data_IF_986279054985
#
_entry.id   IF_986279054985
#
_cell.length_a   1.000
_cell.length_b   1.000
_cell.length_c   1.000
_cell.angle_alpha   90.00
_cell.angle_beta   90.00
_cell.angle_gamma   90.00
#
_symmetry.space_group_name_H-M   'P 1'
#
loop_
_entity.id
_entity.type
_entity.pdbx_description
1 polymer ?
#
# COMPACT_ATOMS: atom_id res chain seq x y z
N UNK A 1 -8.17 -15.17 19.29
CA UNK A 1 -8.10 -14.27 18.73
C UNK A 1 -7.90 -14.11 17.46
N UNK A 2 -8.49 -14.01 16.67
CA UNK A 2 -7.40 -13.72 15.15
C UNK A 2 -7.76 -12.18 14.59
N UNK A 3 -6.82 -11.58 14.51
CA UNK A 3 -6.17 -9.81 14.39
C UNK A 3 -6.54 -9.60 13.24
N UNK A 4 -7.40 -9.20 12.31
CA UNK A 4 -7.70 -9.23 11.28
C UNK A 4 -7.33 -7.75 10.62
N UNK A 5 -6.04 -7.82 10.39
CA UNK A 5 -5.31 -6.78 9.46
C UNK A 5 -6.08 -6.82 8.12
N UNK A 6 -6.59 -5.17 7.88
CA UNK A 6 -7.21 -4.88 7.06
C UNK A 6 -6.58 -4.46 5.71
N UNK A 7 -6.49 -4.97 4.60
CA UNK A 7 -5.62 -5.19 3.98
C UNK A 7 -6.09 -3.91 2.58
N UNK A 8 -5.64 -3.32 2.27
CA UNK A 8 -5.99 -2.80 1.00
C UNK A 8 -6.12 -3.41 -0.22
N UNK A 9 -7.14 -4.44 -0.68
CA UNK A 9 -7.34 -5.05 -1.69
C UNK A 9 -7.31 -4.73 -3.28
N UNK A 10 -6.44 -4.34 -3.67
CA UNK A 10 -6.45 -4.31 -5.06
C UNK A 10 -6.35 -5.19 -6.00
N UNK A 11 -7.73 -6.11 -6.11
CA UNK A 11 -7.96 -7.29 -6.85
C UNK A 11 -7.51 -7.45 -8.04
N UNK A 12 -6.30 -7.16 -8.50
CA UNK A 12 -6.35 -7.83 -9.62
C UNK A 12 -6.56 -9.25 -9.77
N UNK A 13 -7.27 -9.24 -11.09
CA UNK A 13 -7.91 -10.90 -11.67
C UNK A 13 -6.87 -11.41 -10.82
N UNK A 14 -6.97 -12.58 -9.99
CA UNK A 14 -6.26 -14.13 -9.91
C UNK A 14 -4.86 -13.69 -9.07
N UNK A 15 -4.70 -12.73 -8.37
CA UNK A 15 -3.74 -12.20 -7.51
C UNK A 15 -4.51 -11.56 -6.79
N UNK A 16 -4.13 -11.71 -4.94
CA UNK A 16 -4.06 -11.05 -4.01
C UNK A 16 -2.65 -9.93 -3.59
N UNK A 17 -2.77 -8.85 -3.60
CA UNK A 17 -1.64 -8.06 -3.17
C UNK A 17 -2.20 -7.38 -1.43
N UNK A 18 -0.96 -7.81 -0.43
CA UNK A 18 -1.15 -7.34 1.12
C UNK A 18 -0.25 -6.26 1.13
N UNK A 19 -0.63 -5.41 1.68
CA UNK A 19 0.91 -4.12 2.47
C UNK A 19 0.55 -4.60 4.12
N UNK A 20 1.90 -5.48 4.64
CA UNK A 20 2.12 -4.72 6.01
C UNK A 20 2.85 -3.87 6.75
N UNK A 21 2.50 -2.68 7.81
CA UNK A 21 3.69 -1.52 7.88
C UNK A 21 4.32 -2.84 9.04
N UNK A 22 5.68 -2.67 8.96
CA UNK A 22 6.72 -3.09 9.74
C UNK A 22 6.48 -2.10 11.50
N UNK A 23 6.31 -2.49 12.58
CA UNK A 23 5.70 -1.63 13.54
C UNK A 23 4.94 -1.27 13.78
N UNK A 24 3.77 -1.29 13.04
CA UNK A 24 2.52 -0.28 13.14
C UNK A 24 1.41 -1.56 13.15
N UNK A 25 0.06 -1.08 13.97
CA UNK A 25 -1.12 -1.84 13.36
C UNK A 25 -2.21 -1.41 13.38
N UNK A 26 -2.74 -1.34 12.39
CA UNK A 26 -4.32 -1.02 12.34
C UNK A 26 -5.09 -1.65 13.44
N UNK A 27 -4.79 -2.44 14.12
CA UNK A 27 -5.85 -3.07 15.30
C UNK A 27 -5.58 -1.75 16.28
N UNK A 28 -4.21 -1.19 16.45
CA UNK A 28 -3.65 -0.34 17.46
C UNK A 28 -4.17 0.76 17.11
N UNK A 29 -4.74 1.46 18.32
CA UNK A 29 -4.89 2.68 18.98
C UNK A 29 -4.10 3.79 18.78
N UNK A 30 -2.78 3.30 18.97
CA UNK A 30 -1.74 4.32 19.56
C UNK A 30 -1.09 4.75 18.08
N UNK A 31 -1.17 3.67 17.03
CA UNK A 31 -0.86 3.40 15.52
C UNK A 31 -1.06 4.07 14.41
N UNK A 32 -2.56 4.41 14.68
CA UNK A 32 -3.58 4.88 13.89
C UNK A 32 -4.22 6.09 14.48
N UNK A 33 -4.72 6.85 13.39
CA UNK A 33 -5.82 7.79 13.17
C UNK A 33 -6.73 7.79 12.46
N UNK A 34 -8.42 8.47 12.81
CA UNK A 34 -9.31 8.13 12.18
C UNK A 34 -9.13 9.14 11.16
N UNK A 35 -9.03 8.90 9.73
CA UNK A 35 -9.46 9.75 8.27
C UNK A 35 -10.85 9.66 7.99
N UNK A 36 -11.37 11.37 8.15
CA UNK A 36 -12.46 11.60 7.50
C UNK A 36 -12.51 12.93 6.81
N UNK A 37 -11.69 12.72 6.22
CA UNK A 37 -11.35 13.90 4.94
C UNK A 37 -12.21 13.90 3.70
N UNK A 38 -12.82 12.67 3.24
CA UNK A 38 -13.46 12.15 2.37
C UNK A 38 -15.14 12.06 3.01
N UNK A 39 -15.71 13.16 2.61
CA UNK A 39 -17.27 13.18 2.93
C UNK A 39 -18.30 11.71 2.54
N UNK A 40 -19.00 11.27 3.93
CA UNK A 40 -19.56 9.86 4.44
C UNK A 40 -18.38 8.98 4.55
N UNK A 41 -16.96 9.23 4.60
CA UNK A 41 -16.37 7.95 4.64
C UNK A 41 -15.51 8.34 6.56
N UNK A 42 -15.11 7.46 6.99
CA UNK A 42 -14.34 7.56 8.06
C UNK A 42 -13.62 6.08 7.89
N UNK A 43 -12.71 6.57 8.07
CA UNK A 43 -11.25 5.49 7.94
C UNK A 43 -10.75 5.22 8.89
N UNK A 44 -10.24 4.55 9.54
CA UNK A 44 -8.75 4.24 10.11
C UNK A 44 -7.53 3.73 9.36
N UNK A 45 -6.23 4.99 9.56
CA UNK A 45 -5.50 4.70 9.25
C UNK A 45 -3.91 4.68 9.74
N UNK A 46 -2.79 3.93 9.20
CA UNK A 46 -1.79 4.10 10.39
C UNK A 46 -0.96 5.90 10.40
N UNK A 47 -0.66 5.87 11.55
CA UNK A 47 -0.29 7.61 11.68
C UNK A 47 1.40 7.49 11.98
N UNK A 48 1.93 7.95 10.81
CA UNK A 48 3.89 8.24 11.03
C UNK A 48 4.09 9.93 10.97
N UNK A 49 5.18 10.13 11.81
CA UNK A 49 5.74 10.94 12.54
C UNK A 49 6.79 11.34 10.75
N UNK A 50 7.29 12.59 10.72
CA UNK A 50 8.03 13.27 10.15
C UNK A 50 9.02 12.35 9.57
N UNK A 51 10.15 12.09 10.71
CA UNK A 51 11.52 11.40 10.98
C UNK A 51 11.18 9.45 11.04
N UNK A 52 9.88 9.03 11.26
CA UNK A 52 9.50 7.90 11.38
C UNK A 52 9.67 7.27 10.00
N UNK A 53 10.72 6.17 9.55
CA UNK A 53 11.14 5.48 8.39
C UNK A 53 9.45 4.81 8.72
N UNK A 54 9.20 4.47 6.62
CA UNK A 54 8.11 3.66 6.37
C UNK A 54 8.52 2.87 6.02
N UNK A 55 8.61 1.03 6.80
CA UNK A 55 9.12 0.35 5.96
C UNK A 55 7.92 -0.20 6.20
N UNK A 56 7.14 -0.82 5.17
CA UNK A 56 6.62 -2.29 4.69
C UNK A 56 6.86 -3.77 4.04
N UNK A 57 6.67 -4.36 3.61
CA UNK A 57 6.37 -6.11 3.30
C UNK A 57 5.35 -5.76 2.77
N UNK A 58 5.27 -6.19 1.54
CA UNK A 58 4.33 -6.07 0.75
C UNK A 58 4.23 -7.90 0.29
N UNK A 59 3.13 -8.30 -0.01
CA UNK A 59 2.81 -9.87 0.08
C UNK A 59 2.13 -10.28 -1.25
N UNK A 60 2.41 -10.70 -2.18
CA UNK A 60 1.70 -10.90 -3.19
C UNK A 60 1.22 -12.50 -3.42
N UNK A 61 0.32 -12.46 -3.50
CA UNK A 61 -0.51 -14.19 -3.53
C UNK A 61 -1.06 -14.39 -4.96
N UNK A 62 -0.52 -14.88 -5.64
CA UNK A 62 -0.88 -15.23 -6.88
C UNK A 62 -2.31 -16.82 -6.54
N UNK A 63 -3.59 -16.58 -7.40
CA UNK A 63 -4.41 -17.67 -7.19
C UNK A 63 -4.34 -18.42 -8.20
N UNK A 64 -3.56 -18.20 -8.92
CA UNK A 64 -3.36 -19.10 -10.71
C UNK A 64 -1.86 -17.90 -11.40
N UNK A 65 -0.84 -19.21 -12.22
CA UNK A 65 0.04 -18.42 -12.49
C UNK A 65 -0.20 -17.35 -13.62
N UNK A 66 0.44 -15.93 -12.98
CA UNK A 66 0.92 -14.57 -13.24
C UNK A 66 2.09 -14.28 -14.06
N UNK A 67 1.57 -13.49 -15.39
CA UNK A 67 2.83 -12.67 -15.54
C UNK A 67 2.83 -11.42 -15.89
N UNK A 68 3.86 -10.31 -15.26
CA UNK A 68 3.81 -9.42 -15.25
C UNK A 68 5.43 -8.67 -15.69
N UNK A 69 4.74 -7.44 -16.09
CA UNK A 69 5.77 -6.45 -16.86
C UNK A 69 6.95 -5.87 -15.77
N UNK A 70 6.29 -6.19 -14.58
CA UNK A 70 7.60 -5.60 -13.74
C UNK A 70 6.69 -5.43 -12.32
N UNK A 71 7.64 -5.21 -11.20
CA UNK A 71 6.68 -4.67 -9.61
C UNK A 71 7.48 -3.92 -9.27
N UNK A 72 6.98 -2.51 -8.60
CA UNK A 72 7.09 -1.66 -8.61
C UNK A 72 6.10 -1.32 -6.96
N UNK A 73 6.94 -0.87 -6.08
CA UNK A 73 6.17 -0.13 -4.94
C UNK A 73 6.56 1.25 -4.76
N UNK A 74 5.49 2.12 -4.95
CA UNK A 74 6.03 3.68 -4.41
C UNK A 74 5.87 4.06 -3.12
N UNK A 75 6.00 4.99 -2.83
CA UNK A 75 5.49 5.47 -1.57
C UNK A 75 5.33 7.02 -1.91
N UNK A 76 4.31 7.57 -2.05
CA UNK A 76 4.35 9.20 -2.62
C UNK A 76 3.21 10.10 -1.90
N UNK A 77 3.91 10.74 -1.21
CA UNK A 77 3.38 12.10 -1.02
C UNK A 77 2.78 13.29 -2.09
N UNK A 78 1.38 13.62 -1.60
CA UNK A 78 1.08 14.30 -2.74
C UNK A 78 0.30 15.44 -2.30
N UNK A 79 -0.39 16.61 -2.76
CA UNK A 79 -1.72 17.15 -1.97
C UNK A 79 -2.25 17.54 -4.32
N UNK A 80 -3.57 17.32 -3.68
CA UNK A 80 -4.55 16.64 -4.43
C UNK A 80 -5.50 18.07 -4.42
N UNK A 81 -5.89 18.96 -5.64
CA UNK A 81 -6.24 20.26 -5.76
C UNK A 81 -7.94 19.93 -6.29
N UNK A 82 -8.96 19.87 -5.65
CA UNK A 82 -9.96 19.13 -6.38
C UNK A 82 -10.70 20.55 -6.85
N UNK A 83 -10.70 21.19 -8.18
CA UNK A 83 -11.72 22.51 -8.76
C UNK A 83 -11.92 21.80 -9.71
N UNK A 84 -12.58 22.73 -11.32
CA UNK A 84 -12.81 22.39 -12.10
C UNK A 84 -12.21 21.06 -13.15
N UNK A 85 -10.97 20.81 -12.83
CA UNK A 85 -9.99 20.04 -13.13
C UNK A 85 -9.12 19.33 -11.72
N UNK A 86 -9.39 18.02 -11.55
CA UNK A 86 -8.19 17.77 -10.56
C UNK A 86 -6.84 17.98 -10.50
N UNK A 87 -6.61 18.78 -9.94
CA UNK A 87 -4.64 19.05 -10.24
C UNK A 87 -3.64 18.17 -9.24
N UNK A 88 -2.78 17.49 -9.09
CA UNK A 88 -2.16 16.47 -8.76
C UNK A 88 -0.52 17.26 -8.66
N UNK A 89 0.14 17.31 -7.23
CA UNK A 89 1.34 17.71 -7.52
C UNK A 89 2.16 16.87 -6.28
N UNK A 90 3.12 15.95 -6.96
CA UNK A 90 3.70 15.55 -5.56
C UNK A 90 5.13 16.37 -4.97
N UNK A 91 4.78 15.87 -3.91
CA UNK A 91 6.03 16.85 -3.11
C UNK A 91 7.02 15.52 -2.50
N UNK A 92 6.82 14.35 -2.52
CA UNK A 92 7.88 13.01 -2.14
C UNK A 92 7.41 12.05 -3.06
N UNK A 93 8.71 11.15 -3.64
CA UNK A 93 8.21 10.12 -4.09
C UNK A 93 9.43 9.11 -3.79
N UNK A 94 9.25 8.14 -3.66
CA UNK A 94 10.46 7.06 -3.03
C UNK A 94 10.30 6.03 -3.94
N UNK A 95 10.60 5.21 -4.88
CA UNK A 95 10.39 3.78 -5.74
C UNK A 95 11.14 2.73 -5.15
N UNK A 96 10.83 1.54 -5.00
CA UNK A 96 11.95 0.75 -5.32
C UNK A 96 11.11 -0.54 -6.70
N UNK A 97 11.97 -0.67 -7.69
CA UNK A 97 11.65 -1.86 -8.41
C UNK A 97 11.84 -3.53 -7.99
N UNK A 98 11.32 -4.01 -7.73
CA UNK A 98 11.75 -5.38 -7.18
C UNK A 98 11.64 -6.50 -8.55
N UNK A 99 11.33 -6.35 -9.34
CA UNK A 99 10.93 -7.62 -10.55
C UNK A 99 11.27 -6.18 -12.30
N UNK A 100 12.07 -6.04 -12.38
CA UNK A 100 12.27 -4.58 -13.44
C UNK A 100 11.85 -4.83 -15.28
N UNK A 101 12.59 -6.61 -15.37
CA UNK A 101 12.35 -7.41 -16.26
C UNK A 101 11.16 -7.79 -16.58
N UNK A 102 10.24 -8.01 -15.49
CA UNK A 102 8.67 -8.64 -15.64
C UNK A 102 9.46 -10.35 -15.57
N UNK A 103 8.58 -11.36 -15.43
CA UNK A 103 8.05 -12.40 -15.45
C UNK A 103 7.30 -13.55 -14.75
N UNK A 104 7.45 -14.40 -14.20
CA UNK A 104 6.24 -15.23 -14.07
C UNK A 104 5.96 -14.99 -12.16
N UNK A 105 5.06 -15.28 -11.46
CA UNK A 105 4.74 -15.45 -10.12
C UNK A 105 3.50 -16.72 -10.40
N UNK A 106 3.85 -17.58 -9.53
CA UNK A 106 3.27 -19.30 -9.25
C UNK A 106 2.93 -19.41 -7.83
N UNK A 107 4.10 -18.39 -7.21
CA UNK A 107 4.09 -18.79 -5.81
C UNK A 107 3.99 -17.23 -5.00
N UNK A 108 3.51 -17.70 -3.43
CA UNK A 108 3.59 -16.26 -2.65
C UNK A 108 4.83 -15.54 -2.72
N UNK A 109 4.90 -13.95 -3.14
CA UNK A 109 6.02 -13.74 -2.55
C UNK A 109 6.27 -12.32 -1.57
N UNK A 110 7.29 -12.29 -1.38
CA UNK A 110 7.21 -11.11 0.13
C UNK A 110 8.52 -10.14 -0.26
N UNK A 111 8.52 -8.83 -0.47
CA UNK A 111 8.52 -7.95 -1.03
C UNK A 111 8.84 -6.87 0.30
N UNK A 112 10.28 -6.64 0.37
CA UNK A 112 10.36 -5.29 1.28
C UNK A 112 10.64 -4.23 1.02
N UNK A 113 9.93 -3.20 0.85
CA UNK A 113 10.18 -1.99 1.10
C UNK A 113 10.61 -1.42 2.02
#
# INVERSE_FOLDING_TARGET
MASMMRKILEKVDSCNIDVIFKGKSLDSEHDTVTDTSQEGQSRKIVLYNSDEPVCVKVLIKPGKRIYHQGIKVDFIGQIVVMNDREERTEFTSQSKKFDAEGGEINTDQELDF
#
